data_IF_678830110711
#
_entry.id   IF_678830110711
#
_cell.length_a   1.000
_cell.length_b   1.000
_cell.length_c   1.000
_cell.angle_alpha   90.00
_cell.angle_beta   90.00
_cell.angle_gamma   90.00
#
_symmetry.space_group_name_H-M   'P 1'
#
loop_
_entity.id
_entity.type
_entity.pdbx_description
1 polymer ?
#
# COMPACT_ATOMS: atom_id res chain seq x y z
N UNK A 1 -7.28 25.71 9.64
CA UNK A 1 -7.17 24.02 8.83
C UNK A 1 -6.09 23.83 9.36
N UNK A 2 -6.55 22.35 9.92
CA UNK A 2 -5.51 21.30 10.55
C UNK A 2 -4.71 20.86 9.39
N UNK A 3 -3.43 20.74 9.55
CA UNK A 3 -2.32 20.38 8.73
C UNK A 3 -2.28 19.31 8.48
N UNK A 4 -1.91 18.59 7.74
CA UNK A 4 -2.03 17.23 6.73
C UNK A 4 -0.66 16.78 7.18
N UNK A 5 -0.76 16.21 8.23
CA UNK A 5 0.60 15.33 8.72
C UNK A 5 0.30 14.23 7.99
N UNK A 6 1.84 13.63 7.90
CA UNK A 6 2.12 11.89 7.49
C UNK A 6 2.65 11.12 8.82
N UNK A 7 2.97 10.75 9.36
CA UNK A 7 3.45 10.02 10.44
C UNK A 7 4.40 8.47 9.36
N UNK A 8 5.70 8.99 9.12
CA UNK A 8 6.58 8.29 8.00
C UNK A 8 7.74 7.73 8.87
N UNK A 9 7.83 6.44 9.06
CA UNK A 9 9.01 5.65 9.70
C UNK A 9 10.03 5.82 9.00
N UNK A 10 10.18 5.55 7.70
CA UNK A 10 11.43 5.76 6.91
C UNK A 10 11.48 6.12 5.52
N UNK A 11 11.97 7.03 4.81
CA UNK A 11 11.97 7.57 3.50
C UNK A 11 13.14 7.04 2.55
N UNK A 12 13.20 6.32 1.57
CA UNK A 12 14.40 6.01 1.10
C UNK A 12 14.59 6.31 -0.57
N UNK A 13 15.66 6.65 -1.38
CA UNK A 13 15.50 6.68 -2.93
C UNK A 13 16.11 5.06 -3.22
N UNK A 14 16.01 4.41 -3.96
CA UNK A 14 16.69 3.33 -4.44
C UNK A 14 17.40 3.60 -5.35
N UNK A 15 18.42 2.64 -5.56
CA UNK A 15 19.49 3.02 -7.09
C UNK A 15 18.40 3.19 -7.70
N UNK A 16 17.66 2.25 -8.09
CA UNK A 16 16.83 2.86 -9.54
C UNK A 16 16.05 3.64 -9.32
N UNK A 17 16.27 5.01 -8.46
CA UNK A 17 15.59 6.21 -8.10
C UNK A 17 14.49 5.77 -7.40
N UNK A 18 13.68 4.77 -7.67
CA UNK A 18 12.26 5.10 -6.81
C UNK A 18 12.08 4.96 -5.26
N UNK A 19 11.26 6.00 -4.58
CA UNK A 19 10.97 6.21 -3.20
C UNK A 19 10.19 5.05 -2.84
N UNK A 20 10.83 4.21 -1.75
CA UNK A 20 10.45 3.92 -0.58
C UNK A 20 9.92 4.74 0.30
N UNK A 21 8.55 4.65 1.07
CA UNK A 21 7.74 5.61 1.53
C UNK A 21 7.30 4.55 2.84
N UNK A 22 7.91 4.10 3.94
CA UNK A 22 7.45 3.39 4.93
C UNK A 22 6.24 4.17 6.17
N UNK A 23 5.36 3.88 6.37
CA UNK A 23 4.76 4.48 7.26
C UNK A 23 4.54 3.97 8.67
N UNK A 24 4.18 4.53 9.48
CA UNK A 24 4.61 4.37 11.23
C UNK A 24 3.54 3.40 11.57
N UNK A 25 1.79 2.99 10.60
CA UNK A 25 1.02 2.81 11.36
C UNK A 25 0.89 1.36 10.82
N UNK A 26 1.64 0.26 11.46
CA UNK A 26 1.05 -1.40 11.17
C UNK A 26 0.66 -1.63 12.79
N UNK A 27 -1.34 -1.73 12.72
CA UNK A 27 -1.72 -2.30 14.35
C UNK A 27 -1.00 -3.99 14.43
N UNK A 28 -0.94 -4.55 13.21
CA UNK A 28 -0.23 -5.87 13.35
C UNK A 28 0.95 -6.06 14.23
N UNK A 29 1.21 -6.85 14.97
CA UNK A 29 2.57 -7.72 15.72
C UNK A 29 3.10 -8.76 15.00
N UNK A 30 3.38 -8.64 14.10
CA UNK A 30 3.26 -9.95 12.95
C UNK A 30 4.14 -10.37 13.06
N UNK A 31 4.71 -12.20 13.85
CA UNK A 31 6.17 -12.67 13.96
C UNK A 31 6.76 -12.72 12.73
N UNK A 32 6.74 -12.47 11.77
CA UNK A 32 7.42 -12.22 10.60
C UNK A 32 7.54 -10.62 10.21
N UNK A 33 7.34 -9.78 10.95
CA UNK A 33 7.67 -8.21 10.59
C UNK A 33 9.24 -8.34 11.18
N UNK A 34 10.12 -8.16 10.09
CA UNK A 34 11.19 -7.97 10.86
C UNK A 34 12.03 -6.42 10.89
N UNK A 35 10.72 -5.29 10.71
CA UNK A 35 10.82 -4.08 10.86
C UNK A 35 10.31 -3.30 11.97
N UNK A 36 11.18 -3.48 13.15
CA UNK A 36 10.91 -2.91 14.54
C UNK A 36 10.79 -1.59 13.84
N UNK A 37 9.75 -0.19 14.15
CA UNK A 37 9.17 0.68 13.84
C UNK A 37 9.34 1.75 15.27
N UNK A 38 11.08 1.68 15.03
CA UNK A 38 11.12 2.75 16.28
C UNK A 38 11.44 4.20 15.95
N UNK A 39 11.58 4.66 14.72
CA UNK A 39 12.37 5.96 14.69
C UNK A 39 11.15 6.54 13.90
N UNK A 40 10.13 7.25 14.64
CA UNK A 40 8.66 7.76 13.94
C UNK A 40 9.09 9.59 13.60
N UNK A 41 9.09 9.26 12.22
CA UNK A 41 8.90 11.61 12.18
C UNK A 41 7.96 11.59 11.29
N UNK A 42 7.30 12.62 11.70
CA UNK A 42 6.05 13.83 10.92
C UNK A 42 6.62 14.50 9.48
N UNK A 43 5.81 14.38 8.66
CA UNK A 43 5.79 15.12 7.53
C UNK A 43 4.54 15.99 7.36
N UNK A 44 4.76 17.16 6.73
CA UNK A 44 3.76 17.75 6.49
C UNK A 44 3.82 17.41 4.82
N UNK A 45 2.36 17.51 4.65
CA UNK A 45 2.44 17.27 3.02
C UNK A 45 3.12 17.95 2.32
N UNK A 46 3.10 19.39 2.13
CA UNK A 46 4.25 20.07 1.36
C UNK A 46 5.83 19.45 1.79
N UNK A 47 5.83 18.99 2.73
CA UNK A 47 7.61 18.89 2.62
C UNK A 47 8.08 17.31 2.58
N UNK A 48 6.74 16.67 2.57
CA UNK A 48 6.42 14.96 1.84
C UNK A 48 7.21 15.57 0.20
N UNK A 49 6.02 16.14 -0.57
CA UNK A 49 5.63 16.18 -2.05
C UNK A 49 6.98 17.24 -2.13
N UNK A 50 7.68 17.96 -1.68
CA UNK A 50 9.01 18.52 -2.07
C UNK A 50 10.26 17.61 -1.97
N UNK A 51 10.12 16.57 -0.84
CA UNK A 51 11.06 15.66 -1.11
C UNK A 51 11.15 14.70 -1.88
N UNK A 52 9.59 14.34 -2.66
CA UNK A 52 9.44 13.18 -4.20
C UNK A 52 10.37 14.29 -4.87
N UNK A 53 10.21 15.48 -4.69
CA UNK A 53 10.73 15.93 -6.17
C UNK A 53 12.17 15.79 -6.58
N UNK A 54 13.24 15.49 -5.37
CA UNK A 54 14.84 15.13 -5.68
C UNK A 54 15.09 14.20 -6.88
N UNK A 55 14.17 13.27 -6.94
CA UNK A 55 14.22 12.42 -8.07
C UNK A 55 13.42 12.56 -9.45
N UNK A 56 14.81 12.07 -10.48
CA UNK A 56 13.84 12.27 -12.01
C UNK A 56 12.61 10.99 -12.26
N UNK A 57 12.74 10.33 -11.14
CA UNK A 57 11.79 8.92 -11.65
C UNK A 57 10.96 9.06 -11.00
N UNK A 58 9.78 9.63 -11.28
CA UNK A 58 8.74 9.59 -10.85
C UNK A 58 7.48 8.33 -10.60
N UNK A 59 7.95 7.48 -9.16
CA UNK A 59 7.82 6.28 -8.74
C UNK A 59 7.82 6.23 -7.47
N UNK A 60 6.46 5.87 -6.68
CA UNK A 60 6.60 5.72 -5.21
C UNK A 60 6.17 4.65 -4.90
N UNK A 61 6.77 4.06 -3.85
CA UNK A 61 6.37 2.85 -3.34
C UNK A 61 6.11 2.86 -1.96
N UNK A 62 4.38 2.99 -1.21
CA UNK A 62 4.06 3.48 -0.36
C UNK A 62 3.94 1.76 0.59
N UNK A 63 4.66 1.50 1.68
CA UNK A 63 4.88 -0.13 2.79
C UNK A 63 4.54 0.53 4.26
N UNK A 64 3.36 -0.02 4.33
CA UNK A 64 1.93 -0.21 5.35
C UNK A 64 1.27 1.18 4.80
N UNK A 65 0.26 1.48 6.15
CA UNK A 65 -0.73 2.60 5.93
C UNK A 65 -1.95 2.23 4.77
N UNK A 66 -3.08 1.89 5.37
CA UNK A 66 -3.99 3.03 4.42
C UNK A 66 -4.09 4.22 5.77
N UNK A 67 -3.50 5.40 5.91
CA UNK A 67 -4.17 6.37 6.54
C UNK A 67 -4.89 7.30 6.07
N UNK A 68 -5.68 8.13 6.66
CA UNK A 68 -6.90 8.68 6.13
C UNK A 68 -6.02 9.89 5.27
N UNK A 69 -5.23 10.48 5.64
CA UNK A 69 -4.98 11.99 5.67
C UNK A 69 -3.28 11.62 3.69
N UNK A 70 -3.92 10.66 3.81
CA UNK A 70 -3.25 10.36 2.18
C UNK A 70 -3.93 10.98 1.05
N UNK A 71 -5.05 10.99 1.07
CA UNK A 71 -6.08 11.24 0.10
C UNK A 71 -5.65 12.62 -1.08
N UNK A 72 -5.07 13.36 -0.74
CA UNK A 72 -4.51 14.55 -0.77
C UNK A 72 -3.19 14.43 -1.42
N UNK A 73 -2.12 13.94 -1.28
CA UNK A 73 -0.73 13.56 -1.06
C UNK A 73 -0.82 12.53 -3.12
N UNK A 74 -1.98 11.14 -2.84
CA UNK A 74 -2.30 10.34 -3.88
C UNK A 74 -2.79 11.39 -4.84
N UNK A 75 -3.70 11.92 -4.64
CA UNK A 75 -4.40 12.60 -5.76
C UNK A 75 -3.08 13.53 -6.40
N UNK A 76 -2.56 14.61 -5.38
CA UNK A 76 -1.51 15.51 -6.35
C UNK A 76 -0.39 14.89 -6.76
N UNK A 77 -0.21 13.06 -6.37
CA UNK A 77 1.14 12.84 -6.85
C UNK A 77 0.81 11.61 -8.37
N UNK A 78 -0.27 11.62 -8.33
CA UNK A 78 -1.57 11.14 -9.67
C UNK A 78 -1.45 12.38 -10.89
N UNK A 79 -2.24 12.92 -10.61
CA UNK A 79 -1.95 14.52 -11.16
C UNK A 79 -0.72 14.56 -12.04
N UNK A 80 0.54 14.43 -11.33
CA UNK A 80 2.10 14.72 -11.14
C UNK A 80 2.70 13.81 -11.65
N UNK A 81 1.46 12.66 -12.53
CA UNK A 81 2.05 11.36 -13.21
C UNK A 81 3.39 10.40 -12.42
N UNK A 82 3.29 10.71 -11.04
CA UNK A 82 3.43 9.43 -10.45
C UNK A 82 2.91 8.12 -10.56
N UNK A 83 3.87 6.78 -10.89
CA UNK A 83 3.47 5.91 -10.75
C UNK A 83 3.53 5.00 -9.20
N UNK A 84 2.43 4.85 -9.10
CA UNK A 84 1.97 4.57 -7.02
C UNK A 84 1.94 3.05 -6.99
N UNK A 85 2.75 2.50 -6.12
CA UNK A 85 2.62 1.36 -5.79
C UNK A 85 1.82 0.74 -4.36
N UNK A 86 1.75 0.24 -3.52
CA UNK A 86 1.30 0.14 -2.24
C UNK A 86 1.62 -1.40 -1.76
N UNK A 87 1.96 -1.75 -0.59
CA UNK A 87 2.15 -2.76 -0.05
C UNK A 87 1.52 -3.03 1.38
N UNK A 88 0.06 -3.33 1.94
CA UNK A 88 -0.38 -3.11 2.71
C UNK A 88 -1.35 -4.41 3.48
N UNK A 89 -1.28 -4.52 4.85
CA UNK A 89 -2.40 -5.75 5.25
C UNK A 89 -3.42 -4.90 6.23
N UNK A 90 -3.45 -3.59 5.43
CA UNK A 90 -4.77 -2.96 6.32
C UNK A 90 -6.12 -3.47 5.84
N UNK A 91 -6.87 -3.48 6.59
CA UNK A 91 -8.30 -4.09 6.00
C UNK A 91 -9.93 -3.11 6.42
N UNK A 92 -8.54 -1.64 5.46
CA UNK A 92 -9.69 -0.46 5.57
C UNK A 92 -9.65 0.61 4.23
N UNK A 93 -11.01 0.54 3.84
CA UNK A 93 -11.30 0.74 2.20
C UNK A 93 -10.69 2.52 2.31
N UNK A 94 -10.17 2.95 0.90
CA UNK A 94 -9.76 4.14 1.50
C UNK A 94 -10.05 4.84 -0.34
N UNK A 95 -10.68 6.21 -0.48
CA UNK A 95 -11.07 6.59 -1.64
C UNK A 95 -10.06 6.89 -2.67
N UNK A 96 -8.60 7.04 -2.41
CA UNK A 96 -7.51 6.91 -3.06
C UNK A 96 -6.93 5.55 -3.34
N UNK A 97 -7.56 4.32 -2.90
CA UNK A 97 -6.76 3.29 -2.83
C UNK A 97 -6.94 2.62 -4.71
N UNK A 98 -8.19 3.11 -5.87
CA UNK A 98 -8.46 3.46 -6.83
C UNK A 98 -7.09 4.29 -7.55
N UNK A 99 -6.37 5.03 -6.93
CA UNK A 99 -5.11 5.94 -7.84
C UNK A 99 -4.47 5.34 -8.02
N UNK A 100 -3.89 3.85 -6.97
CA UNK A 100 -2.39 3.09 -7.50
C UNK A 100 -2.65 2.35 -8.75
N UNK A 101 -1.33 1.98 -8.83
CA UNK A 101 -0.92 1.40 -10.48
C UNK A 101 -0.78 0.20 -10.21
N UNK A 102 -0.38 -0.33 -9.02
CA UNK A 102 -0.45 -1.26 -8.44
C UNK A 102 -0.78 -1.95 -7.04
N UNK A 103 -1.24 -2.80 -6.69
CA UNK A 103 -1.34 -3.01 -4.70
C UNK A 103 -1.03 -4.47 -4.63
N UNK A 104 -0.14 -4.77 -3.76
CA UNK A 104 0.22 -5.46 -3.27
C UNK A 104 -0.23 -6.07 -1.70
N UNK A 105 -1.42 -6.70 -1.77
CA UNK A 105 -2.06 -7.18 -0.64
C UNK A 105 -1.58 -8.33 0.29
N UNK A 106 -1.18 -7.97 1.32
CA UNK A 106 -0.46 -8.69 2.69
C UNK A 106 -1.29 -9.59 3.37
N UNK A 107 -1.99 -10.89 3.26
CA UNK A 107 -3.48 -11.91 4.03
C UNK A 107 -2.71 -12.05 4.73
N UNK A 108 -2.60 -11.81 6.58
CA UNK A 108 -2.56 -12.30 7.50
C UNK A 108 -3.46 -13.01 8.42
N UNK A 109 -4.80 -12.96 8.27
CA UNK A 109 -6.51 -13.48 9.05
C UNK A 109 -6.81 -14.03 8.03
N UNK A 110 -7.68 -14.67 8.13
CA UNK A 110 -8.86 -15.43 7.17
C UNK A 110 -9.82 -14.39 6.84
N UNK A 111 -10.16 -13.46 8.10
CA UNK A 111 -11.24 -12.43 8.35
C UNK A 111 -10.71 -11.62 7.33
N UNK A 112 -9.32 -11.26 7.13
CA UNK A 112 -8.51 -10.12 6.26
C UNK A 112 -9.08 -10.32 5.04
N UNK A 113 -8.90 -11.93 4.66
CA UNK A 113 -9.53 -12.11 3.37
C UNK A 113 -10.33 -11.72 2.74
N UNK A 114 -11.79 -12.00 3.37
CA UNK A 114 -13.23 -12.12 3.33
C UNK A 114 -13.70 -10.19 2.77
N UNK A 115 -12.74 -9.76 4.04
CA UNK A 115 -12.88 -8.02 4.18
C UNK A 115 -12.05 -7.52 2.59
N UNK A 116 -11.10 -8.37 2.16
CA UNK A 116 -10.24 -8.12 0.89
C UNK A 116 -11.36 -7.94 -0.11
N UNK A 117 -11.83 -9.37 -0.26
CA UNK A 117 -12.55 -9.88 -1.08
C UNK A 117 -13.74 -8.63 -1.75
N UNK A 118 -14.52 -8.24 -0.96
CA UNK A 118 -14.97 -7.06 -1.39
C UNK A 118 -14.81 -5.35 -1.97
N UNK A 119 -13.59 -5.66 -1.54
CA UNK A 119 -12.76 -4.58 -2.82
C UNK A 119 -11.94 -5.26 -3.79
N UNK A 120 -11.81 -6.52 -3.94
CA UNK A 120 -11.02 -7.35 -5.11
C UNK A 120 -11.90 -6.97 -6.14
N UNK A 121 -13.51 -7.26 -6.26
CA UNK A 121 -14.34 -7.12 -7.08
C UNK A 121 -13.98 -5.57 -7.64
N UNK A 122 -14.17 -4.45 -7.11
CA UNK A 122 -14.23 -2.84 -6.94
C UNK A 122 -12.78 -2.70 -7.73
N UNK A 123 -11.67 -2.90 -7.53
CA UNK A 123 -10.08 -2.70 -8.11
C UNK A 123 -10.24 -3.66 -9.31
N UNK A 124 -10.97 -5.05 -9.73
CA UNK A 124 -10.91 -5.39 -10.67
C UNK A 124 -11.19 -4.67 -12.00
N UNK A 125 -12.51 -4.00 -11.46
CA UNK A 125 -13.20 -3.00 -12.64
C UNK A 125 -12.18 -2.33 -12.96
N UNK A 126 -11.35 -1.64 -11.83
CA UNK A 126 -10.61 -0.70 -12.30
C UNK A 126 -9.55 -1.12 -13.27
N UNK A 127 -9.20 -2.58 -13.17
CA UNK A 127 -8.11 -2.58 -14.00
C UNK A 127 -6.28 -2.61 -13.54
N UNK A 128 -6.63 -2.35 -11.97
CA UNK A 128 -5.94 -2.57 -11.02
C UNK A 128 -5.09 -3.45 -11.08
N UNK A 129 -3.42 -3.76 -11.55
CA UNK A 129 -2.77 -5.03 -10.87
C UNK A 129 -3.18 -5.25 -9.40
N UNK A 130 -3.35 -6.55 -8.99
CA UNK A 130 -3.52 -6.95 -7.74
C UNK A 130 -2.77 -8.14 -7.77
N UNK A 131 -1.99 -8.47 -6.22
CA UNK A 131 -1.25 -9.06 -5.73
C UNK A 131 -1.55 -9.47 -4.47
N UNK A 132 -2.19 -10.66 -4.27
CA UNK A 132 -1.85 -11.40 -3.24
C UNK A 132 -1.15 -12.08 -2.34
N UNK A 133 -1.00 -11.98 -1.39
CA UNK A 133 0.46 -12.69 -0.85
C UNK A 133 -0.16 -13.15 0.16
N UNK A 134 -0.30 -14.30 0.61
CA UNK A 134 -0.75 -15.23 1.68
C UNK A 134 0.80 -15.17 2.39
N UNK A 135 0.68 -14.71 3.96
CA UNK A 135 1.58 -15.17 4.63
C UNK A 135 1.50 -16.95 5.43
N UNK A 136 0.69 -17.67 5.24
CA UNK A 136 0.41 -18.78 5.56
C UNK A 136 0.24 -19.89 4.24
N UNK A 137 1.33 -20.37 4.19
CA UNK A 137 1.00 -21.62 2.84
C UNK A 137 0.33 -21.80 2.70
N UNK A 138 -0.57 -22.62 4.28
CA UNK A 138 -1.55 -23.28 4.23
C UNK A 138 -2.94 -22.85 3.97
N UNK A 139 -3.11 -21.26 3.78
CA UNK A 139 -4.33 -20.62 3.39
C UNK A 139 -4.18 -21.11 1.95
N UNK A 140 -2.87 -20.53 1.15
CA UNK A 140 -3.22 -20.96 -0.26
C UNK A 140 -4.35 -21.82 -0.50
N UNK A 141 -3.44 -23.25 -0.06
CA UNK A 141 -4.26 -24.78 -0.31
C UNK A 141 -5.98 -24.42 -0.03
N UNK A 142 -6.09 -23.83 0.72
CA UNK A 142 -7.60 -23.64 1.34
C UNK A 142 -8.92 -22.91 0.50
N UNK A 143 -7.99 -21.88 -0.47
CA UNK A 143 -8.52 -20.91 -1.41
C UNK A 143 -7.53 -21.56 -2.48
N UNK A 144 -8.25 -22.44 -3.00
CA UNK A 144 -7.40 -23.05 -4.25
C UNK A 144 -8.64 -22.43 -5.24
N UNK A 145 -9.68 -22.14 -5.05
CA UNK A 145 -10.57 -21.90 -6.22
C UNK A 145 -10.39 -20.18 -6.34
N UNK A 146 -10.07 -19.15 -5.74
CA UNK A 146 -9.82 -18.49 -5.67
C UNK A 146 -9.18 -17.55 -6.98
N UNK A 147 -7.56 -18.47 -7.23
CA UNK A 147 -7.71 -17.71 -8.84
C UNK A 147 -8.91 -18.22 -9.93
N UNK A 148 -9.18 -18.76 -9.70
CA UNK A 148 -10.48 -19.20 -11.04
C UNK A 148 -11.74 -18.36 -10.26
N UNK A 149 -12.10 -17.59 -9.25
CA UNK A 149 -12.99 -16.56 -9.37
C UNK A 149 -12.45 -15.65 -9.17
N UNK A 150 -11.17 -15.31 -9.18
CA UNK A 150 -10.61 -13.90 -9.63
C UNK A 150 -8.86 -13.98 -10.75
N UNK A 151 -9.91 -14.34 -11.66
CA UNK A 151 -8.46 -14.71 -12.48
C UNK A 151 -7.36 -13.92 -13.19
N UNK A 152 -7.51 -12.39 -12.75
CA UNK A 152 -6.85 -11.20 -13.26
C UNK A 152 -5.60 -10.65 -11.71
N UNK A 153 -5.75 -11.38 -10.78
CA UNK A 153 -5.17 -11.15 -9.43
C UNK A 153 -3.71 -12.06 -9.58
N UNK A 154 -2.81 -11.72 -9.26
CA UNK A 154 -2.05 -12.93 -9.38
C UNK A 154 -1.92 -13.47 -7.43
N UNK A 155 -1.53 -14.48 -7.41
CA UNK A 155 -1.71 -15.08 -6.15
C UNK A 155 0.07 -15.82 -5.70
N UNK A 156 0.25 -15.44 -4.34
CA UNK A 156 1.38 -16.08 -4.15
C UNK A 156 1.32 -16.01 -2.41
#
# INVERSE_FOLDING_TARGET
MKENILPITQITLSSSQKWLVQFTMCHLKCAWCNKQMTNQQFYTQEKFLKLLQYSNNRSVHFIGGLHKNLEQVMTQLKEENYSLTIETTQMIWRKWLPLMDRIYWHVTTLEQLATIEIWLRFLQHKHIPLTIIFKDPLWYQQYAELPAKYPTIQWH
#
